data_IF_976877975409
#
_entry.id   IF_976877975409
#
_cell.length_a   1.000
_cell.length_b   1.000
_cell.length_c   1.000
_cell.angle_alpha   90.00
_cell.angle_beta   90.00
_cell.angle_gamma   90.00
#
_symmetry.space_group_name_H-M   'P 1'
#
loop_
_entity.id
_entity.type
_entity.pdbx_description
1 polymer ?
#
# COMPACT_ATOMS: atom_id res chain seq x y z
N UNK A 1 -20.38 -6.40 0.96
CA UNK A 1 -19.23 -6.32 -0.26
C UNK A 1 -18.58 -7.40 -0.08
N UNK A 2 -18.37 -7.99 -1.04
CA UNK A 2 -17.52 -8.76 -1.36
C UNK A 2 -15.67 -8.59 -2.07
N UNK A 3 -14.73 -8.72 -1.32
CA UNK A 3 -13.49 -8.28 -2.59
C UNK A 3 -12.70 -9.81 -2.27
N UNK A 4 -12.25 -9.74 -3.66
CA UNK A 4 -11.67 -10.89 -3.84
C UNK A 4 -9.88 -10.62 -3.49
N UNK A 5 -9.09 -10.75 -3.09
CA UNK A 5 -7.62 -10.62 -2.86
C UNK A 5 -6.84 -11.76 -3.53
N UNK A 6 -5.68 -12.15 -4.09
CA UNK A 6 -5.06 -13.13 -4.91
C UNK A 6 -3.92 -12.82 -4.19
N UNK A 7 -3.38 -13.84 -3.86
CA UNK A 7 -2.00 -13.81 -3.20
C UNK A 7 -0.95 -13.96 -4.51
N UNK A 8 -0.07 -13.11 -5.21
CA UNK A 8 0.84 -13.57 -6.27
C UNK A 8 2.49 -13.95 -6.25
N UNK A 9 2.55 -14.20 -4.50
CA UNK A 9 3.56 -15.03 -3.91
C UNK A 9 2.74 -15.73 -2.93
N UNK A 10 3.98 -16.76 -2.27
CA UNK A 10 3.20 -17.59 -1.18
C UNK A 10 3.85 -16.63 0.05
N UNK A 11 4.52 -15.63 -0.18
CA UNK A 11 5.00 -14.99 1.04
C UNK A 11 4.49 -13.59 1.71
N UNK A 12 2.97 -13.49 0.66
CA UNK A 12 2.24 -12.49 0.57
C UNK A 12 1.10 -12.64 2.01
N UNK A 13 1.15 -11.41 2.69
CA UNK A 13 0.48 -11.40 3.89
C UNK A 13 -1.15 -11.12 3.29
N UNK A 14 -2.61 -11.68 3.50
CA UNK A 14 -3.34 -11.35 3.63
C UNK A 14 -3.67 -9.94 4.57
N UNK A 15 -4.65 -8.78 3.66
CA UNK A 15 -4.94 -7.70 4.79
C UNK A 15 -5.88 -7.91 5.40
N UNK A 16 -5.50 -7.09 6.38
CA UNK A 16 -6.41 -7.64 7.69
C UNK A 16 -6.49 -6.16 8.37
N UNK A 17 -8.06 -6.02 9.16
CA UNK A 17 -8.15 -4.84 10.08
C UNK A 17 -7.14 -4.94 11.49
N UNK A 18 -6.84 -4.05 11.88
CA UNK A 18 -5.85 -4.24 13.36
C UNK A 18 -6.99 -4.26 14.53
N UNK A 19 -7.95 -3.62 13.96
CA UNK A 19 -9.01 -4.03 14.98
C UNK A 19 -10.48 -3.76 14.26
N UNK A 20 -11.29 -4.35 15.11
CA UNK A 20 -12.64 -3.92 14.57
C UNK A 20 -13.22 -2.54 14.53
N UNK A 21 -13.92 -1.91 13.61
CA UNK A 21 -14.31 -0.92 13.16
C UNK A 21 -12.53 0.26 12.71
N UNK A 22 -12.21 -0.38 12.14
CA UNK A 22 -10.66 0.34 11.69
C UNK A 22 -11.30 0.38 9.90
N UNK A 23 -11.43 1.80 9.58
CA UNK A 23 -11.40 1.90 7.92
C UNK A 23 -10.52 1.73 7.07
N UNK A 24 -9.77 0.86 7.38
CA UNK A 24 -8.41 0.62 6.49
C UNK A 24 -8.29 -0.86 6.87
N UNK A 25 -7.42 -1.78 6.06
CA UNK A 25 -6.48 -2.66 6.10
C UNK A 25 -5.34 -2.85 6.15
N UNK A 26 -4.41 -2.93 7.15
CA UNK A 26 -2.66 -3.08 7.00
C UNK A 26 -2.43 -3.81 5.70
N UNK A 27 -1.73 -3.22 4.81
CA UNK A 27 -0.60 -4.03 4.17
C UNK A 27 0.83 -4.30 4.17
N UNK A 28 1.17 -5.32 3.87
CA UNK A 28 2.31 -5.54 4.59
C UNK A 28 3.49 -5.61 3.21
N UNK A 29 5.05 -4.78 3.28
CA UNK A 29 5.52 -5.40 2.10
C UNK A 29 6.31 -6.41 2.19
N UNK A 30 6.07 -6.94 1.16
CA UNK A 30 7.02 -8.63 0.68
C UNK A 30 8.41 -8.32 0.02
N UNK A 31 8.52 -7.06 -0.83
CA UNK A 31 9.87 -6.86 -1.45
C UNK A 31 9.95 -5.43 -1.38
N UNK A 32 11.49 -4.77 -1.53
CA UNK A 32 11.96 -3.39 -1.28
C UNK A 32 12.98 -3.28 -2.47
N UNK A 33 12.60 -2.38 -3.62
CA UNK A 33 14.18 -2.22 -4.17
C UNK A 33 13.52 -0.53 -4.54
N UNK A 34 14.35 0.07 -5.38
CA UNK A 34 14.62 1.38 -5.65
C UNK A 34 14.36 1.68 -7.42
N UNK A 35 13.46 3.09 -7.31
CA UNK A 35 13.34 3.25 -8.74
C UNK A 35 14.07 4.04 -9.45
N UNK A 36 14.03 4.15 -11.52
CA UNK A 36 15.21 5.67 -11.65
C UNK A 36 14.56 6.84 -10.85
N UNK A 37 13.64 7.47 -10.26
CA UNK A 37 12.69 8.52 -9.77
C UNK A 37 12.79 8.84 -8.60
N UNK A 38 13.72 7.90 -7.72
CA UNK A 38 13.99 8.34 -6.50
C UNK A 38 13.07 7.70 -5.76
N UNK A 39 12.24 6.96 -6.16
CA UNK A 39 11.56 5.75 -5.36
C UNK A 39 12.14 5.07 -4.13
N UNK A 40 11.88 4.82 -3.11
CA UNK A 40 11.62 3.34 -2.58
C UNK A 40 10.01 2.50 -2.49
N UNK A 41 10.55 1.53 -3.07
CA UNK A 41 9.27 0.63 -3.74
C UNK A 41 9.06 -0.87 -2.89
N UNK A 42 7.79 -0.47 -2.42
CA UNK A 42 7.16 -2.19 -1.44
C UNK A 42 6.40 -2.62 -2.33
N UNK A 43 6.46 -4.03 -2.90
CA UNK A 43 5.67 -4.64 -3.54
C UNK A 43 4.64 -5.45 -2.05
N UNK A 44 3.33 -6.01 -2.13
CA UNK A 44 2.91 -6.44 -1.50
C UNK A 44 2.22 -7.94 -1.64
N UNK A 45 2.84 -8.29 -2.80
CA UNK A 45 2.41 -9.66 -3.49
C UNK A 45 0.87 -9.45 -3.63
N UNK A 46 0.25 -8.73 -3.34
CA UNK A 46 -1.38 -8.85 -3.50
C UNK A 46 -2.10 -8.28 -4.88
N UNK A 47 -2.99 -8.52 -5.04
CA UNK A 47 -3.62 -8.39 -6.61
C UNK A 47 -5.32 -8.14 -5.74
N UNK A 48 -6.10 -7.33 -5.99
CA UNK A 48 -7.38 -7.03 -5.62
C UNK A 48 -8.43 -6.53 -6.86
N UNK A 49 -9.70 -7.70 -6.46
CA UNK A 49 -10.69 -7.24 -7.51
C UNK A 49 -11.67 -6.71 -6.42
N UNK A 50 -11.84 -5.15 -7.09
CA UNK A 50 -12.31 -4.17 -5.96
C UNK A 50 -14.14 -4.33 -6.74
N UNK A 51 -14.98 -4.77 -7.00
CA UNK A 51 -16.34 -4.74 -7.24
C UNK A 51 -15.88 -2.88 -8.29
N UNK A 52 -17.23 -3.03 -9.11
CA UNK A 52 -17.76 -2.18 -10.15
C UNK A 52 -18.15 -1.01 -8.41
N UNK A 53 -18.21 0.43 -8.61
CA UNK A 53 -19.15 1.44 -8.35
C UNK A 53 -18.34 1.33 -6.76
N UNK A 54 -16.63 0.88 -6.92
CA UNK A 54 -16.28 1.03 -5.69
C UNK A 54 -14.34 1.15 -6.02
N UNK A 55 -13.86 1.80 -4.95
CA UNK A 55 -12.52 2.03 -5.54
C UNK A 55 -11.39 1.90 -3.98
N UNK A 56 -10.20 1.28 -4.44
CA UNK A 56 -9.67 1.41 -3.37
C UNK A 56 -8.79 2.51 -3.33
N UNK A 57 -8.45 3.31 -2.01
CA UNK A 57 -7.65 3.90 -1.83
C UNK A 57 -6.35 3.67 -0.81
N UNK A 58 -5.15 3.67 -0.91
CA UNK A 58 -3.96 3.32 -0.77
C UNK A 58 -3.68 4.63 0.59
N UNK A 59 -3.58 4.31 1.69
CA UNK A 59 -2.91 5.68 2.46
C UNK A 59 -1.51 5.32 3.24
N UNK A 60 -0.91 5.89 3.32
CA UNK A 60 0.11 5.63 4.63
C UNK A 60 -0.39 5.26 6.15
N UNK A 61 0.32 4.80 6.51
CA UNK A 61 -0.36 4.39 8.39
C UNK A 61 -0.04 5.87 9.20
N UNK A 62 -0.73 5.64 9.88
CA UNK A 62 -0.45 7.18 10.84
C UNK A 62 1.12 7.10 11.29
N UNK A 63 1.71 6.00 11.69
CA UNK A 63 3.13 6.06 12.20
C UNK A 63 4.34 6.32 11.48
N UNK A 64 3.68 6.34 9.72
CA UNK A 64 4.82 7.30 8.93
C UNK A 64 5.33 8.57 9.22
N UNK A 65 4.13 9.63 9.92
CA UNK A 65 4.38 10.42 10.68
C UNK A 65 6.12 10.57 10.73
N UNK A 66 6.49 9.40 11.45
CA UNK A 66 7.74 9.26 11.92
C UNK A 66 8.98 8.86 11.42
N UNK A 67 8.55 8.64 9.81
CA UNK A 67 9.33 8.72 9.21
C UNK A 67 9.81 9.36 8.03
N UNK A 68 10.93 9.60 7.56
CA UNK A 68 11.62 10.35 6.33
C UNK A 68 10.78 10.20 5.24
N UNK A 69 9.67 10.02 5.10
CA UNK A 69 8.83 9.39 3.74
C UNK A 69 7.62 10.11 3.45
N UNK A 70 7.36 10.27 2.21
CA UNK A 70 5.80 10.81 2.06
C UNK A 70 5.91 10.02 1.01
N UNK A 71 4.06 9.16 0.61
CA UNK A 71 3.77 8.45 -0.24
C UNK A 71 3.83 9.52 -1.86
N UNK A 72 4.95 9.03 -2.46
CA UNK A 72 4.77 9.81 -3.51
C UNK A 72 3.92 10.24 -4.99
N UNK A 73 2.73 9.73 -5.01
CA UNK A 73 1.47 9.94 -5.67
C UNK A 73 0.45 10.70 -4.60
N UNK A 74 0.54 10.71 -3.50
CA UNK A 74 -0.46 11.29 -2.35
C UNK A 74 -1.54 9.74 -1.94
N UNK A 75 -1.98 10.04 -2.68
CA UNK A 75 -2.93 8.64 -2.31
C UNK A 75 -3.04 7.87 -3.23
N UNK A 76 -2.77 6.70 -3.46
CA UNK A 76 -2.86 5.44 -4.47
C UNK A 76 -4.43 5.43 -4.76
N UNK A 77 -4.95 4.78 -5.93
CA UNK A 77 -6.22 5.21 -6.54
C UNK A 77 -5.41 3.60 -6.96
N UNK A 78 -7.08 2.59 -6.89
CA UNK A 78 -7.00 1.10 -7.38
C UNK A 78 -8.23 0.96 -8.06
N UNK A 79 -8.39 1.23 -9.45
CA UNK A 79 -9.45 1.62 -10.16
C UNK A 79 -10.61 0.05 -10.08
N UNK A 80 -11.29 -0.51 -10.25
CA UNK A 80 -12.21 -1.68 -10.29
C UNK A 80 -11.53 -2.74 -11.58
N UNK A 81 -11.03 -1.79 -12.01
CA UNK A 81 -10.49 -3.12 -13.41
C UNK A 81 -9.29 -3.55 -13.18
N UNK A 82 -8.56 -2.30 -12.18
CA UNK A 82 -7.25 -2.94 -12.21
C UNK A 82 -6.79 -4.61 -11.46
N UNK A 83 -6.01 -5.43 -12.15
CA UNK A 83 -5.51 -7.05 -11.57
C UNK A 83 -3.85 -6.42 -11.56
N UNK A 84 -3.02 -5.95 -11.14
CA UNK A 84 -2.11 -5.58 -10.92
C UNK A 84 -1.33 -5.62 -9.80
N UNK A 85 -0.27 -6.08 -8.83
CA UNK A 85 0.00 -5.84 -8.04
C UNK A 85 -0.17 -4.51 -7.36
N UNK A 86 -0.91 -4.31 -6.25
CA UNK A 86 -0.61 -3.28 -4.98
C UNK A 86 0.70 -3.28 -4.88
N UNK A 87 1.27 -1.27 -4.52
CA UNK A 87 2.79 -1.33 -4.59
C UNK A 87 2.45 0.19 -3.93
N UNK A 88 3.42 0.07 -3.05
CA UNK A 88 3.58 1.78 -2.66
C UNK A 88 4.98 2.24 -2.85
N UNK A 89 5.04 3.45 -3.09
CA UNK A 89 6.30 4.15 -3.52
C UNK A 89 6.08 5.30 -2.32
N UNK A 90 7.26 5.35 -1.61
CA UNK A 90 7.33 6.79 -1.24
C UNK A 90 9.05 7.43 -1.96
N UNK A 91 8.92 8.91 -1.42
CA UNK A 91 10.06 9.57 -1.60
C UNK A 91 10.66 10.21 -0.22
N UNK A 92 11.95 10.07 0.01
CA UNK A 92 12.39 10.87 1.34
C UNK A 92 12.57 12.30 0.94
N UNK A 93 11.78 12.92 2.14
CA UNK A 93 11.80 14.03 2.17
C UNK A 93 12.43 14.95 2.66
N UNK A 94 14.20 14.22 2.58
CA UNK A 94 15.31 14.87 3.17
C UNK A 94 15.97 14.15 2.09
N UNK A 95 17.11 15.17 1.10
CA UNK A 95 18.67 14.49 0.61
C UNK A 95 19.15 13.47 1.42
N UNK A 96 19.47 13.42 2.42
CA UNK A 96 19.95 12.44 3.24
C UNK A 96 19.63 11.62 3.29
N UNK A 97 19.30 10.25 2.29
CA UNK A 97 18.56 8.97 2.27
C UNK A 97 19.45 7.74 3.34
N UNK A 98 18.77 8.37 4.66
CA UNK A 98 19.69 7.42 5.81
C UNK A 98 18.48 6.02 5.63
N UNK A 99 18.99 4.69 5.26
CA UNK A 99 17.92 3.79 5.44
C UNK A 99 17.52 3.87 6.39
N UNK A 100 17.59 4.07 7.70
CA UNK A 100 16.97 3.72 8.78
C UNK A 100 15.70 4.41 9.02
N UNK A 101 15.72 5.47 8.09
CA UNK A 101 13.99 6.07 8.10
C UNK A 101 13.10 5.14 7.04
N UNK A 102 13.17 4.39 5.88
CA UNK A 102 12.60 3.20 5.48
C UNK A 102 11.97 2.23 6.45
N UNK A 103 10.94 1.77 5.16
CA UNK A 103 10.36 0.03 6.19
C UNK A 103 11.66 -0.98 5.49
N UNK A 104 11.01 -1.96 6.04
CA UNK A 104 11.58 -3.23 5.53
C UNK A 104 10.68 -4.09 5.32
N UNK A 105 11.40 -5.09 4.27
CA UNK A 105 10.64 -6.14 4.12
C UNK A 105 9.47 -6.79 5.29
N UNK A 106 8.71 -7.34 5.49
CA UNK A 106 7.72 -7.56 6.85
C UNK A 106 7.04 -6.67 7.69
N UNK A 107 7.20 -5.34 7.05
CA UNK A 107 6.52 -4.28 7.92
C UNK A 107 5.68 -3.87 7.17
N UNK A 108 4.31 -3.03 8.11
CA UNK A 108 3.20 -2.79 7.47
C UNK A 108 3.93 -1.44 7.00
N UNK A 109 3.48 -1.38 5.58
CA UNK A 109 3.74 -0.03 5.09
C UNK A 109 2.79 1.25 4.68
N UNK A 110 1.90 0.81 5.08
CA UNK A 110 0.18 1.28 4.58
C UNK A 110 -1.06 0.61 4.45
N UNK A 111 -2.13 1.46 4.08
CA UNK A 111 -3.42 0.70 4.31
C UNK A 111 -4.10 0.76 3.17
N UNK A 112 -5.32 -0.41 3.16
CA UNK A 112 -5.99 0.02 1.95
C UNK A 112 -7.31 0.07 2.23
N UNK A 113 -7.98 1.22 1.77
CA UNK A 113 -9.74 1.50 1.98
C UNK A 113 -10.25 1.24 0.99
N UNK A 114 -11.63 0.63 1.00
CA UNK A 114 -12.36 0.16 -0.47
C UNK A 114 -13.88 0.86 0.16
N UNK A 115 -14.39 1.74 -0.83
CA UNK A 115 -15.43 2.25 -0.93
C UNK A 115 -16.04 2.87 -1.77
N UNK A 116 -17.33 3.34 -2.20
CA UNK A 116 -18.31 3.52 -2.69
C UNK A 116 -17.71 4.52 -3.53
N UNK A 117 -18.37 4.88 -4.70
CA UNK A 117 -18.19 6.23 -5.10
C UNK A 117 -19.04 6.37 -6.82
N UNK A 118 -19.53 7.71 -6.62
CA UNK A 118 -20.52 7.63 -7.69
C UNK A 118 -19.76 8.29 -9.24
N UNK A 119 -20.39 7.07 -10.31
CA UNK A 119 -19.63 7.57 -11.33
C UNK A 119 -20.87 8.18 -12.10
#
# INVERSE_FOLDING_TARGET
>A
MKVNVKKLDSNAVLPTYAKHGDAGMDLTATSKSYDEHGNVCYGTSLAFEIPAGYVGLLFPRSSNTKKDLILSNSVGVIDSGYRGEVVFKFKHLTEEHEQHGEYKTGDRIGQIIIMPYPQ
#
